data_IF_543605851939
#
_entry.id   IF_543605851939
#
_cell.length_a   1.000
_cell.length_b   1.000
_cell.length_c   1.000
_cell.angle_alpha   90.00
_cell.angle_beta   90.00
_cell.angle_gamma   90.00
#
_symmetry.space_group_name_H-M   'P 1'
#
loop_
_entity.id
_entity.type
_entity.pdbx_description
1 polymer ?
#
# COMPACT_ATOMS: atom_id res chain seq x y z
N UNK A 1 -3.73 29.07 0.03
CA UNK A 1 -4.10 27.74 -0.84
C UNK A 1 -2.38 27.03 -0.54
N UNK A 2 -2.63 26.10 0.43
CA UNK A 2 -1.69 25.02 0.64
C UNK A 2 -1.27 24.38 -0.65
N UNK A 3 0.03 24.51 -1.18
CA UNK A 3 0.45 24.01 -2.20
C UNK A 3 0.51 22.29 -2.02
N UNK A 4 -0.43 21.42 -2.64
CA UNK A 4 -0.19 20.19 -3.36
C UNK A 4 1.10 19.58 -3.22
N UNK A 5 1.53 18.31 -3.16
CA UNK A 5 2.88 17.86 -3.64
C UNK A 5 2.12 16.85 -4.10
N UNK A 6 2.37 16.83 -5.80
CA UNK A 6 1.34 15.66 -6.64
C UNK A 6 2.05 16.41 -7.89
N UNK A 7 1.57 15.85 -8.66
CA UNK A 7 1.55 15.25 -10.29
C UNK A 7 0.37 15.70 -10.72
N UNK A 8 0.06 16.61 -11.16
CA UNK A 8 -1.64 16.56 -11.80
C UNK A 8 -2.08 15.24 -13.02
N UNK A 9 -3.02 15.03 -13.22
CA UNK A 9 -3.10 13.86 -13.83
C UNK A 9 -3.29 14.18 -15.68
N UNK A 10 -3.30 15.47 -15.85
CA UNK A 10 -3.34 16.64 -16.89
C UNK A 10 -1.90 16.58 -17.38
N UNK A 11 -1.25 16.77 -16.39
CA UNK A 11 0.34 16.76 -16.67
C UNK A 11 1.20 16.05 -17.45
N UNK A 12 1.57 15.72 -18.62
CA UNK A 12 2.12 14.72 -19.25
C UNK A 12 4.12 14.82 -18.59
N UNK A 13 4.40 15.46 -17.84
CA UNK A 13 5.81 15.28 -17.06
C UNK A 13 5.27 13.63 -15.98
N UNK A 14 3.98 14.09 -15.45
CA UNK A 14 3.54 12.83 -14.75
C UNK A 14 3.57 11.21 -15.78
N UNK A 15 3.36 11.20 -17.03
CA UNK A 15 3.09 10.09 -17.85
C UNK A 15 4.10 9.04 -16.77
N UNK A 16 5.33 8.68 -17.24
CA UNK A 16 6.63 7.58 -16.76
C UNK A 16 6.15 6.98 -15.69
N UNK A 17 5.50 8.02 -14.06
CA UNK A 17 5.49 7.94 -13.31
C UNK A 17 4.49 7.17 -13.44
N UNK A 18 2.86 7.47 -13.92
CA UNK A 18 1.66 6.84 -14.01
C UNK A 18 1.81 5.58 -14.64
N UNK A 19 2.83 5.63 -15.96
CA UNK A 19 2.86 3.99 -16.14
C UNK A 19 3.30 2.94 -15.70
N UNK A 20 4.60 3.53 -14.35
CA UNK A 20 4.76 2.50 -13.66
C UNK A 20 3.72 2.64 -12.59
N UNK A 21 3.62 3.43 -11.76
CA UNK A 21 2.09 2.98 -10.75
C UNK A 21 1.55 1.61 -11.46
N UNK A 22 1.09 2.13 -12.69
CA UNK A 22 0.34 0.79 -13.43
C UNK A 22 1.05 -0.58 -13.62
N UNK A 23 2.18 -0.77 -13.74
CA UNK A 23 2.74 -1.47 -13.91
C UNK A 23 2.58 -2.00 -12.68
N UNK A 24 3.40 -1.34 -11.40
CA UNK A 24 3.28 -1.69 -9.88
C UNK A 24 1.59 -2.37 -9.54
N UNK A 25 0.28 -1.86 -10.21
CA UNK A 25 -0.94 -2.27 -10.49
C UNK A 25 -0.71 -3.93 -10.32
N UNK A 26 -0.30 -3.99 -11.93
CA UNK A 26 -0.83 -5.32 -12.31
C UNK A 26 0.19 -6.38 -11.94
N UNK A 27 1.01 -6.16 -10.87
CA UNK A 27 1.89 -7.10 -10.38
C UNK A 27 0.84 -7.50 -8.86
N UNK A 28 0.33 -6.11 -8.51
CA UNK A 28 -0.60 -5.99 -7.24
C UNK A 28 -1.36 -7.39 -7.77
N UNK A 29 -2.65 -6.89 -8.59
CA UNK A 29 -3.00 -7.68 -8.91
C UNK A 29 -3.13 -9.33 -9.20
N UNK A 30 -1.62 -9.60 -9.76
CA UNK A 30 -1.42 -10.73 -9.90
C UNK A 30 -1.21 -11.84 -8.98
N UNK A 31 -0.74 -11.11 -7.73
CA UNK A 31 -0.62 -11.23 -6.62
C UNK A 31 -1.91 -11.84 -5.74
N UNK A 32 -2.84 -10.92 -5.98
CA UNK A 32 -4.17 -10.79 -5.55
C UNK A 32 -4.90 -12.39 -6.26
N UNK A 33 -4.55 -12.15 -7.55
CA UNK A 33 -4.94 -13.85 -7.79
C UNK A 33 -5.01 -14.56 -7.72
N UNK A 34 -3.95 -15.17 -7.24
CA UNK A 34 -3.50 -15.74 -6.30
C UNK A 34 -3.89 -16.69 -5.49
N UNK A 35 -4.65 -15.54 -4.67
CA UNK A 35 -5.23 -15.38 -3.23
C UNK A 35 -6.85 -15.96 -3.66
N UNK A 36 -7.44 -15.12 -4.57
CA UNK A 36 -8.34 -15.47 -4.87
C UNK A 36 -8.63 -17.23 -5.65
N UNK A 37 -7.68 -17.52 -6.67
CA UNK A 37 -7.66 -19.12 -7.11
C UNK A 37 -7.54 -19.94 -6.03
N UNK A 38 -6.92 -19.56 -4.55
CA UNK A 38 -6.36 -20.84 -3.77
C UNK A 38 -7.68 -20.80 -2.68
N UNK A 39 -8.22 -19.71 -2.49
CA UNK A 39 -9.46 -19.79 -1.50
C UNK A 39 -10.93 -19.95 -2.68
N UNK A 40 -10.43 -20.38 -3.84
CA UNK A 40 -11.46 -20.90 -4.47
C UNK A 40 -12.03 -22.31 -5.09
N UNK A 41 -10.75 -23.11 -4.76
CA UNK A 41 -10.30 -24.02 -4.44
C UNK A 41 -11.49 -25.00 -2.98
N UNK A 42 -11.97 -26.33 -3.42
CA UNK A 42 -12.64 -26.63 -2.80
C UNK A 42 -12.18 -27.40 -1.79
N UNK A 43 -12.10 -27.17 -0.47
CA UNK A 43 -11.28 -27.53 1.02
C UNK A 43 -10.45 -29.02 0.97
N UNK A 44 -11.18 -30.22 0.07
CA UNK A 44 -10.85 -31.77 0.29
C UNK A 44 -9.40 -31.48 -1.05
N UNK A 45 -9.67 -30.22 -1.31
CA UNK A 45 -8.35 -30.34 -2.82
C UNK A 45 -7.11 -29.62 -1.74
N UNK A 46 -7.41 -28.95 -0.88
CA UNK A 46 -6.39 -27.98 -0.36
C UNK A 46 -5.67 -29.03 0.89
N UNK A 47 -6.55 -29.76 1.56
CA UNK A 47 -6.51 -30.35 2.84
C UNK A 47 -4.98 -31.68 2.19
N UNK A 48 -4.12 -31.79 2.90
CA UNK A 48 -3.00 -32.70 2.54
C UNK A 48 -3.35 -34.08 3.11
N UNK A 49 -4.36 -34.19 4.39
CA UNK A 49 -4.22 -35.55 4.75
C UNK A 49 -6.45 -35.80 4.96
N UNK A 50 -6.14 -37.22 4.99
CA UNK A 50 -7.52 -37.90 5.11
C UNK A 50 -8.05 -37.29 6.55
N UNK A 51 -6.97 -37.65 7.70
CA UNK A 51 -6.89 -36.96 8.84
C UNK A 51 -7.92 -35.78 9.05
N UNK A 52 -7.24 -34.47 8.51
CA UNK A 52 -7.64 -33.43 8.08
C UNK A 52 -9.36 -33.23 7.37
N UNK A 53 -9.59 -34.44 6.84
CA UNK A 53 -10.81 -34.14 6.14
C UNK A 53 -12.11 -34.99 7.22
N UNK A 54 -11.40 -35.29 8.45
CA UNK A 54 -12.51 -36.23 9.35
C UNK A 54 -12.76 -35.11 10.76
N UNK A 55 -11.87 -34.18 10.77
CA UNK A 55 -12.26 -33.07 11.92
C UNK A 55 -13.32 -32.14 11.08
N UNK A 56 -13.69 -32.45 9.88
CA UNK A 56 -14.99 -31.24 9.46
C UNK A 56 -16.27 -32.56 10.56
N UNK A 57 -16.60 -33.45 10.94
CA UNK A 57 -17.59 -34.20 11.54
C UNK A 57 -17.11 -33.90 13.09
N UNK A 58 -15.93 -34.22 13.35
CA UNK A 58 -15.66 -34.09 14.72
C UNK A 58 -15.54 -32.51 15.46
N UNK A 59 -14.18 -31.60 14.75
CA UNK A 59 -14.45 -30.61 15.50
C UNK A 59 -14.32 -29.30 14.00
N UNK A 60 -15.67 -28.88 13.82
CA UNK A 60 -15.78 -27.88 12.59
C UNK A 60 -14.59 -26.91 12.86
N UNK A 61 -14.91 -26.38 13.57
CA UNK A 61 -13.65 -24.87 14.14
C UNK A 61 -11.72 -25.64 13.76
N UNK A 62 -12.14 -26.64 13.93
CA UNK A 62 -10.33 -26.79 13.53
C UNK A 62 -10.30 -27.47 12.27
N UNK A 63 -11.03 -28.21 11.79
CA UNK A 63 -11.32 -27.79 10.69
C UNK A 63 -11.22 -26.86 9.27
N UNK A 64 -12.35 -25.62 9.37
CA UNK A 64 -11.97 -24.67 9.38
C UNK A 64 -10.72 -23.22 9.21
N UNK A 65 -10.09 -23.93 10.53
CA UNK A 65 -8.84 -23.37 10.70
C UNK A 65 -7.73 -24.17 10.02
N UNK A 66 -7.62 -25.56 9.87
CA UNK A 66 -6.52 -25.59 9.05
C UNK A 66 -7.06 -25.61 7.35
N UNK A 67 -8.31 -25.61 6.95
CA UNK A 67 -8.44 -25.37 5.47
C UNK A 67 -8.08 -24.09 5.51
N UNK A 68 -7.76 -22.87 6.38
CA UNK A 68 -7.46 -21.83 6.10
C UNK A 68 -5.93 -21.74 6.16
N UNK A 69 -5.33 -21.95 7.31
CA UNK A 69 -3.74 -22.00 7.36
C UNK A 69 -3.40 -22.85 5.92
N UNK A 70 -3.40 -23.99 5.80
CA UNK A 70 -3.32 -24.79 4.24
C UNK A 70 -3.51 -24.16 2.67
N UNK A 71 -4.80 -23.11 2.92
CA UNK A 71 -4.36 -22.28 1.64
C UNK A 71 -3.64 -21.21 1.92
N UNK A 72 -3.42 -20.50 3.04
CA UNK A 72 -2.77 -19.05 3.50
C UNK A 72 -1.33 -19.65 3.21
N UNK A 73 -0.33 -21.12 3.21
CA UNK A 73 0.53 -21.72 2.90
C UNK A 73 1.16 -21.97 1.38
N UNK A 74 -0.20 -22.59 0.68
CA UNK A 74 -0.29 -22.79 -0.84
C UNK A 74 0.05 -21.27 -1.51
N UNK A 75 -0.41 -20.33 -1.19
CA UNK A 75 -0.90 -18.92 -2.00
C UNK A 75 0.32 -18.42 -1.31
N UNK A 76 1.24 -18.28 0.14
CA UNK A 76 2.52 -17.93 0.02
C UNK A 76 3.62 -18.82 -0.88
N UNK A 77 3.46 -19.99 -1.15
CA UNK A 77 4.40 -20.81 -2.20
C UNK A 77 3.95 -19.99 -3.59
N UNK A 78 2.54 -20.21 -4.08
CA UNK A 78 2.67 -19.75 -5.00
C UNK A 78 3.19 -18.07 -5.76
N UNK A 79 2.77 -17.20 -4.42
CA UNK A 79 3.24 -15.69 -4.54
C UNK A 79 4.67 -15.82 -4.84
N UNK A 80 5.69 -16.56 -4.09
CA UNK A 80 7.12 -16.27 -3.71
C UNK A 80 7.26 -17.15 -5.04
N UNK A 81 7.01 -18.23 -5.55
CA UNK A 81 7.38 -18.68 -7.25
C UNK A 81 7.20 -17.80 -8.12
N UNK A 82 5.81 -17.04 -7.98
CA UNK A 82 5.64 -15.75 -8.96
C UNK A 82 6.76 -14.80 -8.90
N UNK A 83 7.29 -14.26 -7.68
CA UNK A 83 7.86 -12.80 -7.45
C UNK A 83 9.58 -13.62 -7.98
N UNK A 84 9.85 -14.67 -7.79
CA UNK A 84 11.24 -15.72 -8.21
C UNK A 84 11.83 -15.27 -9.82
N UNK A 85 10.30 -15.56 -10.18
CA UNK A 85 10.35 -15.36 -12.06
C UNK A 85 9.74 -13.78 -12.20
N UNK A 86 9.97 -12.89 -11.28
CA UNK A 86 9.33 -11.37 -11.92
C UNK A 86 10.40 -10.70 -12.18
N UNK A 87 10.74 -10.33 -13.61
CA UNK A 87 11.75 -9.19 -13.78
C UNK A 87 11.67 -8.00 -12.40
N UNK A 88 13.16 -7.71 -12.66
CA UNK A 88 13.23 -6.70 -11.30
C UNK A 88 12.95 -5.21 -11.28
N UNK A 89 12.51 -5.01 -12.85
CA UNK A 89 11.85 -3.63 -13.01
C UNK A 89 10.45 -3.54 -12.22
N UNK A 90 9.86 -4.81 -12.50
CA UNK A 90 8.35 -4.46 -12.12
C UNK A 90 8.27 -4.76 -10.48
N UNK A 91 8.99 -5.31 -9.97
CA UNK A 91 9.46 -5.62 -8.36
C UNK A 91 9.46 -3.88 -8.15
N UNK A 92 10.12 -2.94 -8.89
CA UNK A 92 11.19 -1.77 -8.25
C UNK A 92 9.31 -0.79 -8.77
N UNK A 93 8.69 -1.21 -9.77
CA UNK A 93 7.46 -0.40 -10.42
C UNK A 93 6.14 -0.66 -8.59
N UNK A 94 6.27 -2.02 -8.72
CA UNK A 94 5.22 -2.77 -7.31
C UNK A 94 5.85 -1.60 -6.26
N UNK A 95 7.26 -1.44 -6.05
CA UNK A 95 7.75 -0.53 -4.55
C UNK A 95 7.22 0.75 -4.34
N UNK A 96 7.46 1.26 -5.98
CA UNK A 96 6.88 2.81 -6.41
C UNK A 96 5.97 2.54 -6.13
N UNK A 97 4.84 1.78 -6.26
CA UNK A 97 3.05 1.88 -6.85
C UNK A 97 2.68 2.04 -4.91
N UNK A 98 3.46 1.13 -4.37
CA UNK A 98 2.58 0.28 -2.99
C UNK A 98 3.81 1.67 -2.08
N UNK A 99 4.48 2.21 -2.27
CA UNK A 99 4.93 3.41 -1.43
C UNK A 99 4.00 4.48 -1.20
N UNK A 100 3.47 4.81 -2.51
CA UNK A 100 2.32 5.80 -2.80
C UNK A 100 1.21 5.53 -2.05
N UNK A 101 0.55 4.55 -2.27
CA UNK A 101 -0.56 3.30 -1.89
C UNK A 101 -0.74 3.73 -0.17
N UNK A 102 1.00 3.52 0.42
CA UNK A 102 0.58 3.36 1.97
C UNK A 102 0.23 4.76 2.50
N UNK A 103 0.51 5.82 1.73
CA UNK A 103 -0.01 7.35 2.32
C UNK A 103 -1.40 7.16 2.39
N UNK A 104 -1.96 6.83 1.86
CA UNK A 104 -3.82 6.20 1.89
C UNK A 104 -4.45 5.71 3.04
N UNK A 105 -3.40 5.12 3.71
CA UNK A 105 -3.60 4.82 5.12
C UNK A 105 -2.55 5.56 6.35
N UNK A 106 -2.52 7.23 5.90
CA UNK A 106 -2.19 8.21 6.85
C UNK A 106 -3.17 8.21 7.45
N UNK A 107 -3.46 8.47 8.56
CA UNK A 107 -4.66 8.76 9.85
C UNK A 107 -4.84 10.02 10.01
N UNK A 108 -4.79 10.95 9.14
CA UNK A 108 -6.34 12.07 9.16
C UNK A 108 -7.37 11.63 9.57
N UNK A 109 -8.37 11.95 10.23
CA UNK A 109 -9.72 11.96 10.60
C UNK A 109 -10.49 11.79 9.65
N UNK A 110 -10.04 12.73 9.11
CA UNK A 110 -11.01 13.10 7.65
C UNK A 110 -11.02 11.43 6.69
N UNK A 111 -9.94 10.51 6.31
CA UNK A 111 -9.95 9.03 6.02
C UNK A 111 -10.86 7.84 6.45
N UNK A 112 -10.82 8.15 7.99
CA UNK A 112 -11.74 6.97 8.72
C UNK A 112 -13.05 7.57 9.43
N UNK A 113 -13.32 8.82 9.44
CA UNK A 113 -14.37 9.28 10.39
C UNK A 113 -14.29 9.28 11.79
N UNK A 114 -15.07 9.52 12.53
CA UNK A 114 -15.13 10.08 13.87
C UNK A 114 -15.14 8.55 14.80
N UNK A 115 -16.30 8.25 13.68
CA UNK A 115 -17.19 6.66 14.26
C UNK A 115 -16.06 5.41 14.36
N UNK A 116 -14.41 5.66 13.92
CA UNK A 116 -14.08 4.35 14.06
C UNK A 116 -12.21 5.11 14.89
N UNK A 117 -12.30 5.99 15.52
CA UNK A 117 -11.01 6.57 16.00
C UNK A 117 -11.14 5.64 17.78
N UNK A 118 -9.87 4.63 17.84
CA UNK A 118 -8.91 4.84 17.45
C UNK A 118 -8.28 3.76 16.22
N UNK A 119 -7.54 4.27 15.21
CA UNK A 119 -7.76 2.65 13.88
C UNK A 119 -7.17 1.60 14.73
N UNK A 120 -7.76 0.18 14.16
CA UNK A 120 -7.85 -0.68 14.97
C UNK A 120 -7.02 -1.31 14.67
N UNK A 121 -6.53 -1.44 13.34
CA UNK A 121 -5.51 -2.51 12.55
C UNK A 121 -3.46 -2.05 12.64
N UNK A 122 -3.67 -3.08 13.44
CA UNK A 122 -2.15 -3.15 13.80
C UNK A 122 -1.58 -1.98 14.91
N UNK A 123 0.07 -2.61 15.18
CA UNK A 123 0.61 -1.52 16.80
C UNK A 123 1.04 -0.53 16.06
N UNK A 124 0.44 0.42 15.76
CA UNK A 124 0.80 1.66 16.19
C UNK A 124 -0.24 2.70 15.40
N UNK A 125 -1.12 3.74 16.26
CA UNK A 125 -1.41 5.33 15.55
C UNK A 125 -0.17 6.05 15.08
N UNK A 126 -0.12 6.29 13.80
CA UNK A 126 0.79 7.45 13.59
C UNK A 126 1.74 7.02 12.63
N UNK A 127 3.05 7.11 12.62
CA UNK A 127 3.73 7.79 11.17
C UNK A 127 4.30 6.33 11.11
N UNK A 128 4.54 5.62 12.34
CA UNK A 128 5.21 3.91 12.23
C UNK A 128 4.62 3.34 11.78
N UNK A 129 2.78 3.10 11.88
CA UNK A 129 2.11 2.18 10.76
C UNK A 129 2.22 2.64 9.26
N UNK A 130 2.38 3.66 9.21
CA UNK A 130 2.67 3.68 7.52
C UNK A 130 4.45 2.74 7.00
N UNK A 131 5.43 2.83 7.95
CA UNK A 131 6.78 2.25 7.66
C UNK A 131 6.27 0.81 8.17
N UNK A 132 5.23 0.10 8.84
CA UNK A 132 5.18 -1.42 8.50
C UNK A 132 4.42 -1.98 7.85
N UNK A 133 3.86 -1.02 7.21
CA UNK A 133 2.86 -1.57 5.94
C UNK A 133 3.85 -1.47 5.21
N UNK A 134 4.80 -0.43 4.75
CA UNK A 134 5.97 -0.55 3.37
C UNK A 134 6.69 -1.52 3.27
N UNK A 135 7.39 -1.50 4.73
CA UNK A 135 7.69 -2.92 5.02
C UNK A 135 7.44 -4.26 4.78
N UNK A 136 6.02 -4.44 4.56
CA UNK A 136 4.99 -5.57 4.80
C UNK A 136 4.92 -6.11 6.34
N UNK A 137 5.22 -5.39 6.88
CA UNK A 137 5.20 -5.80 8.58
C UNK A 137 3.91 -5.79 9.57
N UNK A 138 3.03 -5.29 8.58
CA UNK A 138 1.42 -5.09 9.09
C UNK A 138 0.50 -5.99 8.54
N UNK A 139 -0.21 -6.54 8.65
CA UNK A 139 -1.24 -7.55 8.67
C UNK A 139 -2.05 -6.48 7.39
N UNK A 140 -2.26 -5.29 7.88
CA UNK A 140 -2.90 -4.33 6.08
C UNK A 140 -2.21 -4.45 5.00
N UNK A 141 -0.85 -4.93 4.95
CA UNK A 141 0.08 -5.26 3.99
C UNK A 141 -0.67 -6.49 3.61
N UNK A 142 -1.18 -7.76 3.91
CA UNK A 142 -1.43 -8.87 3.73
C UNK A 142 -2.70 -8.74 3.39
N UNK A 143 -3.85 -7.78 3.90
CA UNK A 143 -4.69 -7.78 2.93
C UNK A 143 -5.40 -6.89 2.03
N UNK A 144 -4.25 -6.28 1.80
CA UNK A 144 -3.92 -5.38 0.09
C UNK A 144 -3.15 -6.75 -0.38
N UNK A 145 -2.37 -7.17 -0.11
CA UNK A 145 -1.92 -8.19 -1.38
C UNK A 145 -3.54 -9.07 -1.57
N UNK A 146 -4.35 -9.39 -0.65
CA UNK A 146 -5.35 -10.95 -0.82
C UNK A 146 -6.09 -9.87 -1.37
N UNK A 147 -6.85 -9.26 -1.14
CA UNK A 147 -7.92 -8.28 -2.04
C UNK A 147 -7.67 -7.88 -3.54
N UNK A 148 -6.18 -6.76 -3.48
CA UNK A 148 -5.68 -6.74 -4.86
C UNK A 148 -6.14 -5.11 -4.73
N UNK A 149 -5.84 -4.65 -6.19
CA UNK A 149 -6.12 -3.44 -7.16
C UNK A 149 -7.90 -2.77 -6.56
N UNK A 150 -8.95 -4.27 -6.88
CA UNK A 150 -10.13 -3.84 -7.28
C UNK A 150 -10.57 -2.64 -6.13
N UNK A 151 -10.55 -3.54 -4.92
CA UNK A 151 -10.47 -2.93 -3.31
C UNK A 151 -10.19 -0.85 -3.53
N UNK A 152 -9.07 -0.68 -3.94
CA UNK A 152 -9.09 0.57 -4.69
C UNK A 152 -9.81 1.45 -5.86
N UNK A 153 -9.97 0.67 -6.68
CA UNK A 153 -10.71 0.89 -8.17
C UNK A 153 -12.07 1.31 -7.69
N UNK A 154 -13.20 0.36 -6.45
CA UNK A 154 -14.25 0.11 -6.20
C UNK A 154 -14.74 1.58 -5.11
N UNK A 155 -13.07 1.86 -4.24
CA UNK A 155 -13.59 3.04 -3.20
C UNK A 155 -13.26 4.28 -3.86
N UNK A 156 -12.24 4.62 -4.91
CA UNK A 156 -12.20 5.93 -6.01
C UNK A 156 -12.58 6.35 -6.98
N UNK A 157 -13.78 4.99 -7.57
CA UNK A 157 -14.16 5.44 -9.17
C UNK A 157 -15.49 4.88 -9.16
N UNK A 158 -15.84 3.42 -9.09
CA UNK A 158 -16.68 2.77 -8.96
C UNK A 158 -18.21 3.38 -7.83
N UNK A 159 -17.95 3.21 -6.69
CA UNK A 159 -19.09 3.42 -5.81
C UNK A 159 -18.93 4.60 -5.64
N UNK A 160 -19.99 4.77 -5.42
CA UNK A 160 -20.62 6.70 -4.90
C UNK A 160 -19.91 7.44 -3.75
N UNK A 161 -19.63 8.36 -3.54
CA UNK A 161 -18.72 8.92 -2.67
C UNK A 161 -19.58 9.93 -1.69
N UNK A 162 -20.52 9.93 -2.13
CA UNK A 162 -21.99 10.36 -1.45
C UNK A 162 -22.94 9.98 -0.75
N UNK A 163 -22.75 8.46 -0.83
CA UNK A 163 -23.24 7.49 -0.07
C UNK A 163 -22.67 7.24 1.76
N UNK A 164 -23.12 6.75 2.30
CA UNK A 164 -22.91 6.57 3.87
C UNK A 164 -22.14 6.02 3.77
N UNK A 165 -22.95 4.46 3.23
CA UNK A 165 -22.24 2.71 3.02
C UNK A 165 -21.11 2.09 2.11
N UNK A 166 -20.89 3.41 1.21
CA UNK A 166 -19.98 3.40 0.45
C UNK A 166 -18.30 3.88 0.13
N UNK A 167 -18.98 5.45 1.28
CA UNK A 167 -18.15 6.55 1.65
C UNK A 167 -16.35 5.54 2.22
N UNK A 168 -16.86 4.83 2.92
CA UNK A 168 -15.48 4.12 3.69
C UNK A 168 -15.24 3.23 3.12
N UNK A 169 -15.90 2.34 2.36
CA UNK A 169 -15.68 1.29 1.91
C UNK A 169 -14.63 0.09 1.93
N UNK A 170 -13.28 0.64 1.65
CA UNK A 170 -12.01 0.06 2.33
C UNK A 170 -11.86 -0.17 3.42
N UNK A 171 -11.86 0.83 4.67
CA UNK A 171 -12.35 0.42 6.09
C UNK A 171 -13.38 -0.26 6.23
N UNK A 172 -14.33 -0.55 5.70
CA UNK A 172 -15.54 -1.44 6.46
C UNK A 172 -14.56 -2.91 5.99
N UNK A 173 -14.69 -2.72 4.50
CA UNK A 173 -13.66 -4.51 3.84
C UNK A 173 -12.39 -4.88 4.94
N UNK A 174 -11.86 -3.97 5.69
CA UNK A 174 -10.56 -4.43 6.31
C UNK A 174 -11.28 -4.44 7.78
N UNK A 175 -11.96 -4.01 8.17
CA UNK A 175 -12.97 -4.35 9.32
C UNK A 175 -13.67 -5.50 9.89
N UNK A 176 -14.34 -5.72 8.22
CA UNK A 176 -15.18 -7.18 8.21
C UNK A 176 -14.33 -8.31 8.08
N UNK A 177 -13.09 -7.94 7.37
CA UNK A 177 -11.61 -9.08 7.13
C UNK A 177 -11.19 -9.46 8.66
N UNK A 178 -10.60 -8.30 9.09
CA UNK A 178 -10.21 -8.52 10.43
C UNK A 178 -10.78 -9.21 11.42
N UNK A 179 -12.26 -8.74 11.57
CA UNK A 179 -13.18 -9.82 12.71
C UNK A 179 -13.68 -10.63 12.16
N UNK A 180 -13.71 -11.18 10.53
CA UNK A 180 -13.96 -12.30 10.12
C UNK A 180 -15.26 -12.47 10.48
N UNK A 181 -16.00 -13.84 10.99
CA UNK A 181 -16.74 -14.34 11.29
C UNK A 181 -17.16 -14.63 12.80
N UNK A 182 -16.31 -13.53 13.34
CA UNK A 182 -16.55 -13.61 14.95
C UNK A 182 -17.89 -12.95 15.26
N UNK A 183 -18.56 -12.57 16.44
CA UNK A 183 -19.41 -12.08 16.88
C UNK A 183 -19.57 -10.42 17.29
N UNK A 184 -17.87 -10.52 17.43
CA UNK A 184 -17.46 -9.20 17.87
C UNK A 184 -17.67 -7.63 16.81
N UNK A 185 -18.76 -7.23 17.26
CA UNK A 185 -19.14 -6.18 16.27
C UNK A 185 -17.85 -4.83 16.84
N UNK A 186 -17.66 -4.24 15.52
CA UNK A 186 -16.58 -3.29 15.33
C UNK A 186 -17.21 -2.39 16.41
N UNK A 187 -18.34 -1.92 16.96
CA UNK A 187 -18.56 -0.97 18.19
C UNK A 187 -18.19 -2.01 19.53
N UNK A 188 -18.46 -2.99 19.82
CA UNK A 188 -18.00 -3.91 21.04
C UNK A 188 -16.40 -4.03 21.01
N UNK A 189 -15.85 -4.06 19.96
CA UNK A 189 -14.03 -3.66 20.26
C UNK A 189 -13.65 -2.33 20.55
N UNK A 190 -14.53 -1.08 19.99
CA UNK A 190 -14.05 0.07 20.40
C UNK A 190 -14.42 0.25 21.76
N UNK A 191 -15.63 -0.34 22.42
CA UNK A 191 -15.49 0.10 23.76
C UNK A 191 -14.54 -0.97 24.79
N UNK A 192 -14.20 -1.82 24.13
CA UNK A 192 -13.53 -2.40 25.13
C UNK A 192 -11.93 -2.06 24.78
N UNK A 193 -11.51 -1.33 23.95
CA UNK A 193 -9.95 -0.95 23.58
C UNK A 193 -9.43 -0.01 24.47
N UNK A 194 -8.54 -0.96 25.53
CA UNK A 194 -8.15 -0.23 26.29
C UNK A 194 -6.69 -0.21 25.91
N UNK A 195 -5.65 0.61 25.48
CA UNK A 195 -4.46 0.57 25.06
C UNK A 195 -3.28 -0.34 25.64
N UNK A 196 -3.92 -1.00 26.86
CA UNK A 196 -3.16 -1.50 27.64
C UNK A 196 -3.39 -3.25 27.85
N UNK A 197 -4.66 -3.54 27.05
CA UNK A 197 -4.87 -5.18 27.09
C UNK A 197 -5.29 -5.91 26.22
N UNK A 198 -4.68 -4.90 25.17
CA UNK A 198 -5.02 -5.64 23.64
C UNK A 198 -4.92 -6.80 23.10
N UNK A 199 -5.86 -7.73 22.80
CA UNK A 199 -6.27 -8.98 22.33
C UNK A 199 -6.23 -8.87 21.01
N UNK A 200 -5.48 -9.55 20.14
CA UNK A 200 -5.66 -9.59 18.52
C UNK A 200 -7.11 -11.14 18.99
N UNK A 201 -7.91 -10.94 18.12
CA UNK A 201 -9.38 -11.74 18.02
C UNK A 201 -8.97 -13.15 17.51
N UNK A 202 -8.08 -12.70 16.17
CA UNK A 202 -7.09 -13.95 15.75
C UNK A 202 -5.65 -13.95 15.83
N UNK A 203 -4.90 -14.06 16.74
CA UNK A 203 -3.66 -13.73 16.69
C UNK A 203 -2.92 -14.39 16.01
N UNK A 204 -3.05 -15.82 16.48
CA UNK A 204 -2.37 -16.88 15.53
C UNK A 204 -2.54 -16.99 13.89
N UNK A 205 -3.53 -16.85 13.65
CA UNK A 205 -4.07 -16.56 12.11
C UNK A 205 -3.36 -14.82 11.51
N UNK A 206 -3.26 -13.80 12.54
CA UNK A 206 -2.91 -12.20 11.80
C UNK A 206 -1.45 -12.64 12.11
N UNK A 207 -0.90 -13.33 13.11
CA UNK A 207 0.92 -13.43 12.89
C UNK A 207 1.38 -14.14 11.95
N UNK A 208 0.55 -15.25 11.09
CA UNK A 208 1.14 -16.38 9.95
C UNK A 208 0.85 -15.00 9.25
N UNK A 209 0.07 -14.48 8.99
CA UNK A 209 -0.20 -13.53 7.83
C UNK A 209 0.26 -12.44 7.54
N UNK A 210 0.54 -11.38 8.83
CA UNK A 210 2.06 -10.67 9.03
C UNK A 210 3.19 -11.02 8.72
N UNK A 211 3.77 -12.53 8.89
CA UNK A 211 4.75 -13.29 8.30
C UNK A 211 4.99 -13.67 6.77
N UNK A 212 4.26 -13.91 6.86
CA UNK A 212 3.98 -14.30 5.13
C UNK A 212 3.90 -13.27 4.04
N UNK A 213 2.86 -11.80 4.10
CA UNK A 213 3.38 -10.67 4.02
C UNK A 213 4.90 -10.18 4.08
N UNK A 214 5.20 -10.06 5.27
CA UNK A 214 6.72 -9.52 4.87
C UNK A 214 7.72 -10.45 4.60
N UNK A 215 7.48 -11.71 4.23
CA UNK A 215 8.18 -12.22 3.32
C UNK A 215 8.01 -11.93 2.20
N UNK A 216 6.97 -11.97 1.71
CA UNK A 216 6.53 -11.24 0.03
C UNK A 216 7.02 -10.19 -0.22
N UNK A 217 7.03 -9.29 0.88
CA UNK A 217 7.68 -7.98 0.63
C UNK A 217 9.39 -8.05 0.44
N UNK A 218 9.45 -8.46 1.82
CA UNK A 218 11.39 -8.79 1.37
C UNK A 218 11.60 -9.63 0.18
N UNK A 219 10.95 -10.54 -0.48
CA UNK A 219 11.39 -11.00 -1.51
C UNK A 219 11.03 -10.12 -2.53
N UNK A 220 10.39 -9.35 -2.63
CA UNK A 220 10.05 -8.47 -3.74
C UNK A 220 11.36 -7.28 -3.90
N UNK A 221 11.72 -6.88 -2.84
CA UNK A 221 13.00 -6.00 -2.21
C UNK A 221 14.16 -6.40 -2.56
N UNK A 222 14.36 -7.74 -2.75
CA UNK A 222 15.47 -8.34 -2.89
C UNK A 222 15.40 -8.48 -4.74
N UNK A 223 14.14 -8.60 -4.99
CA UNK A 223 14.28 -8.66 -6.77
C UNK A 223 14.14 -7.08 -7.27
N UNK A 224 14.03 -6.26 -6.38
CA UNK A 224 14.31 -4.82 -7.04
C UNK A 224 15.68 -4.39 -7.20
N UNK A 225 16.22 -3.44 -7.71
CA UNK A 225 17.80 -3.49 -8.47
C UNK A 225 18.31 -2.45 -7.01
N UNK A 226 19.31 -3.18 -6.71
CA UNK A 226 20.24 -2.39 -5.52
C UNK A 226 20.26 -0.81 -5.80
N UNK A 227 19.36 0.22 -5.44
CA UNK A 227 19.19 1.68 -5.97
C UNK A 227 17.93 2.04 -5.46
N UNK A 228 17.51 2.30 -3.90
CA UNK A 228 16.58 3.18 -2.98
C UNK A 228 16.09 4.39 -4.21
N UNK A 229 16.93 4.79 -4.75
CA UNK A 229 17.10 6.20 -5.71
C UNK A 229 15.83 5.93 -6.89
N UNK A 230 15.38 4.82 -7.10
CA UNK A 230 15.28 4.74 -8.92
C UNK A 230 13.48 4.16 -8.44
N UNK A 231 13.25 3.76 -7.15
CA UNK A 231 11.81 3.32 -6.52
C UNK A 231 11.42 4.62 -5.47
N UNK A 232 12.48 5.65 -5.23
CA UNK A 232 11.67 6.23 -4.58
C UNK A 232 10.56 7.77 -5.73
N UNK A 233 9.16 7.97 -4.91
CA UNK A 233 8.83 8.54 -6.00
C UNK A 233 9.07 10.18 -5.74
N UNK A 234 9.94 10.36 -4.26
CA UNK A 234 10.72 11.66 -4.30
C UNK A 234 11.11 12.26 -5.23
N UNK A 235 11.88 11.44 -5.93
CA UNK A 235 12.54 12.73 -7.11
C UNK A 235 11.49 12.97 -8.23
N UNK A 236 10.42 12.23 -8.66
CA UNK A 236 9.39 12.77 -9.61
C UNK A 236 9.11 13.87 -8.95
N UNK A 237 8.50 13.81 -7.69
CA UNK A 237 7.87 15.19 -6.71
C UNK A 237 8.56 16.35 -6.83
N UNK A 238 10.34 16.10 -6.58
CA UNK A 238 11.13 17.21 -6.35
C UNK A 238 11.44 17.68 -7.64
N UNK A 239 11.51 17.22 -8.60
CA UNK A 239 11.67 17.38 -10.29
C UNK A 239 10.30 18.57 -10.64
N UNK A 240 9.61 18.09 -10.39
CA UNK A 240 8.09 18.55 -11.08
C UNK A 240 7.65 19.82 -9.93
N UNK A 241 8.50 20.26 -8.98
CA UNK A 241 7.94 21.07 -8.07
C UNK A 241 8.98 22.35 -8.98
N UNK A 242 10.27 21.70 -9.29
CA UNK A 242 11.16 22.71 -10.09
C UNK A 242 10.70 23.29 -11.76
N UNK A 243 9.79 21.78 -12.07
CA UNK A 243 8.87 22.35 -13.54
C UNK A 243 8.13 23.23 -13.03
N UNK A 244 7.12 23.56 -12.22
CA UNK A 244 5.98 24.18 -11.41
C UNK A 244 6.71 25.68 -11.03
N UNK A 245 8.04 26.22 -10.73
CA UNK A 245 8.55 26.97 -10.06
C UNK A 245 8.42 27.90 -11.55
N UNK A 246 9.35 27.29 -12.19
CA UNK A 246 9.72 27.81 -14.12
C UNK A 246 8.29 27.92 -14.40
N UNK A 247 6.99 27.17 -14.58
CA UNK A 247 5.90 27.75 -15.16
C UNK A 247 5.49 29.10 -14.49
N UNK A 248 5.87 29.16 -13.25
CA UNK A 248 5.41 30.15 -12.39
C UNK A 248 6.23 31.60 -13.09
N UNK A 249 7.58 31.66 -13.36
CA UNK A 249 8.41 32.59 -13.43
C UNK A 249 8.15 32.85 -15.13
N UNK A 250 7.44 32.18 -15.91
CA UNK A 250 7.50 32.16 -17.69
C UNK A 250 5.57 32.72 -17.88
N UNK A 251 5.24 32.84 -16.78
CA UNK A 251 3.80 32.97 -16.90
C UNK A 251 3.21 31.85 -17.33
N UNK A 252 3.63 30.79 -16.97
CA UNK A 252 1.94 29.65 -18.12
C UNK A 252 1.53 29.37 -16.74
N UNK A 253 -0.18 29.21 -16.93
CA UNK A 253 -1.09 29.03 -16.12
C UNK A 253 -1.03 27.39 -15.16
N UNK A 254 -1.32 27.76 -14.09
CA UNK A 254 -1.28 26.80 -13.34
C UNK A 254 -2.37 25.15 -13.92
N UNK A 255 -1.72 24.45 -13.84
CA UNK A 255 -2.67 22.66 -14.64
C UNK A 255 -3.66 22.44 -13.44
N UNK A 256 -5.28 22.88 -13.86
CA UNK A 256 -6.08 22.71 -13.34
C UNK A 256 -6.46 21.00 -12.87
N UNK A 257 -6.65 20.48 -11.52
CA UNK A 257 -6.61 19.63 -10.94
C UNK A 257 -7.95 19.05 -10.72
N UNK A 258 -8.48 17.63 -11.85
CA UNK A 258 -9.61 17.64 -11.79
C UNK A 258 -9.97 16.88 -10.85
N UNK A 259 -9.34 16.20 -9.93
CA UNK A 259 -9.85 15.05 -8.97
C UNK A 259 -9.83 15.47 -7.71
N UNK A 260 -9.73 16.56 -7.59
CA UNK A 260 -9.85 17.72 -6.17
C UNK A 260 -10.71 16.98 -5.18
N UNK A 261 -12.00 16.68 -6.02
CA UNK A 261 -13.12 16.57 -5.16
C UNK A 261 -12.98 14.84 -4.58
N UNK A 262 -12.40 14.39 -4.82
CA UNK A 262 -12.38 12.93 -4.29
C UNK A 262 -11.91 12.56 -3.14
N UNK A 263 -12.63 12.05 -2.16
CA UNK A 263 -12.11 11.49 -0.96
C UNK A 263 -11.08 10.23 -1.28
N UNK A 264 -10.24 10.26 -0.20
CA UNK A 264 -9.35 9.11 0.04
C UNK A 264 -8.08 9.05 -1.28
N UNK A 265 -7.36 10.42 -1.51
CA UNK A 265 -6.45 10.94 -2.28
C UNK A 265 -5.64 10.30 -1.79
N UNK A 266 -4.11 10.06 -2.40
CA UNK A 266 -2.74 10.47 -2.04
C UNK A 266 -2.17 11.73 -1.84
N UNK A 267 -2.07 12.06 -0.56
CA UNK A 267 -2.01 13.39 0.10
C UNK A 267 -0.19 12.67 0.14
N UNK A 268 0.36 12.93 -0.41
CA UNK A 268 1.81 12.77 -0.31
C UNK A 268 2.95 13.58 -0.01
N UNK A 269 2.36 14.22 1.30
CA UNK A 269 3.33 15.17 1.68
C UNK A 269 5.18 15.05 1.79
N UNK A 270 5.90 15.69 0.59
CA UNK A 270 6.72 15.54 1.25
C UNK A 270 7.23 16.57 2.28
N UNK A 271 7.96 16.36 3.54
CA UNK A 271 8.45 17.22 4.25
C UNK A 271 9.25 18.34 3.84
N UNK A 272 8.72 19.06 3.88
CA UNK A 272 9.15 20.78 3.19
C UNK A 272 11.14 20.79 3.53
N UNK A 273 11.67 20.17 4.57
CA UNK A 273 12.72 20.14 4.83
C UNK A 273 13.56 18.75 3.25
N UNK A 274 12.80 17.64 2.96
CA UNK A 274 13.19 16.80 1.99
C UNK A 274 13.29 17.84 0.63
N UNK A 275 12.47 18.92 0.56
CA UNK A 275 12.26 19.66 -0.43
C UNK A 275 13.45 21.03 -0.52
N UNK A 276 13.47 21.30 0.41
CA UNK A 276 14.55 22.09 0.84
C UNK A 276 16.14 21.48 0.76
N UNK A 277 16.41 20.67 1.05
CA UNK A 277 17.75 19.98 1.00
C UNK A 277 18.21 19.88 -0.60
N UNK A 278 16.96 18.59 -1.66
CA UNK A 278 17.02 19.00 -2.92
C UNK A 278 17.35 20.18 -3.32
N UNK A 279 16.87 21.63 -3.18
CA UNK A 279 16.80 22.59 -3.56
C UNK A 279 18.24 23.44 -3.60
N UNK A 280 18.53 23.03 -2.31
CA UNK A 280 20.24 23.32 -1.52
C UNK A 280 21.25 22.94 -2.80
N UNK A 281 21.16 21.30 -2.75
CA UNK A 281 21.86 20.85 -3.52
C UNK A 281 21.86 21.00 -4.95
N UNK A 282 21.27 21.35 -5.65
CA UNK A 282 21.21 21.19 -6.72
C UNK A 282 21.33 22.66 -7.10
N UNK A 283 21.08 23.82 -6.51
CA UNK A 283 21.46 25.12 -6.26
C UNK A 283 23.58 24.78 -6.17
N UNK A 284 24.21 24.13 -5.33
CA UNK A 284 25.39 24.09 -5.24
C UNK A 284 26.06 23.02 -6.77
N UNK A 285 25.08 22.13 -6.72
CA UNK A 285 25.66 21.55 -8.33
C UNK A 285 25.60 22.35 -9.38
N UNK A 286 24.42 23.34 -9.72
CA UNK A 286 24.55 24.51 -10.28
C UNK A 286 25.72 25.40 -10.50
N UNK A 287 26.41 25.83 -8.85
CA UNK A 287 27.06 26.40 -8.89
C UNK A 287 28.32 25.88 -8.96
N UNK A 288 28.67 25.13 -8.33
CA UNK A 288 29.77 24.10 -8.83
C UNK A 288 30.54 24.06 -10.44
N UNK A 289 29.09 23.60 -11.21
CA UNK A 289 29.41 23.36 -12.45
C UNK A 289 29.61 24.75 -13.59
N UNK A 290 29.57 25.66 -13.06
CA UNK A 290 29.19 27.14 -13.48
C UNK A 290 30.96 27.37 -12.88
N UNK A 291 31.23 27.13 -11.58
CA UNK A 291 32.50 27.68 -11.04
C UNK A 291 33.96 26.51 -11.46
N UNK A 292 33.47 25.44 -12.68
CA UNK A 292 34.41 25.04 -13.30
C UNK A 292 34.69 25.57 -14.37
N UNK A 293 35.65 26.22 -14.92
CA UNK A 293 35.99 27.16 -16.21
C UNK A 293 37.43 25.99 -16.33
N UNK A 294 37.39 25.35 -17.74
CA UNK A 294 38.84 25.09 -18.15
C UNK A 294 39.74 25.05 -17.33
N UNK A 295 40.31 23.36 -17.45
CA UNK A 295 41.04 22.16 -16.82
C UNK A 295 41.60 21.55 -17.98
N UNK A 296 41.77 21.66 -19.08
CA UNK A 296 41.91 20.84 -20.39
C UNK A 296 42.54 21.85 -21.75
N UNK A 297 44.00 22.61 -21.11
CA UNK A 297 44.63 23.07 -22.48
C UNK A 297 45.88 23.76 -21.39
N UNK A 298 46.96 22.97 -21.17
CA UNK A 298 48.60 23.41 -21.43
C UNK A 298 49.21 21.72 -21.87
#
# INVERSE_FOLDING_TARGET
>A
MEERYGIPAEDPYGDDLRARIASGWRVLRRLSQISQEVYGLPAKTVLKSRTDIAWKVVHPSRFESEVVNQREDIIFKRRMEYIKNLPGKLAEDYKMMFMLLSSAFRSPISNYGEAYTPWVFDWSCGIDGQRLLRRGQSWVTWFVLHEGPDLFRDQWWNLPHDLEETKNHIRDRLINAWFGTTKISPEDYMRHFLPKEWNDVNEKLHTMQRDYASKIHKALDDKATPGFINASPIRCFSQYAECRQLRVETGVPPIRETLSHVPFHIDFRCPDELFQKHCTVTRERSLAAMASPFSARE
#
